data_IF_427048814839
#
_entry.id   IF_427048814839
#
_cell.length_a   1.000
_cell.length_b   1.000
_cell.length_c   1.000
_cell.angle_alpha   90.00
_cell.angle_beta   90.00
_cell.angle_gamma   90.00
#
_symmetry.space_group_name_H-M   'P 1'
#
loop_
_entity.id
_entity.type
_entity.pdbx_description
1 polymer ?
#
# COMPACT_ATOMS: atom_id res chain seq x y z
N UNK A 1 -31.90 7.07 -2.59
CA UNK A 1 -30.88 7.02 -2.05
C UNK A 1 -30.25 5.91 -1.55
N UNK A 2 -29.08 5.47 -2.65
CA UNK A 2 -27.98 4.44 -2.33
C UNK A 2 -27.83 4.00 -0.63
N UNK A 3 -28.38 3.26 0.01
CA UNK A 3 -27.81 2.99 1.25
C UNK A 3 -26.21 3.22 1.09
N UNK A 4 -25.73 3.71 2.06
CA UNK A 4 -23.92 3.75 2.13
C UNK A 4 -23.46 2.17 2.43
N UNK A 5 -23.38 1.45 1.10
CA UNK A 5 -22.59 0.20 1.33
C UNK A 5 -21.33 -0.01 2.85
N UNK A 6 -20.67 0.98 2.63
CA UNK A 6 -19.58 0.93 3.39
C UNK A 6 -20.26 0.70 4.68
N UNK A 7 -21.19 0.97 5.38
CA UNK A 7 -21.70 1.10 6.59
C UNK A 7 -22.56 -0.25 6.99
N UNK A 8 -22.45 -1.23 5.98
CA UNK A 8 -22.94 -2.53 6.38
C UNK A 8 -21.77 -3.31 5.87
N UNK A 9 -20.57 -3.00 5.49
CA UNK A 9 -19.03 -3.86 5.60
C UNK A 9 -18.52 -4.05 6.49
N UNK A 10 -17.86 -5.42 7.44
CA UNK A 10 -17.15 -5.31 8.15
C UNK A 10 -15.96 -5.76 7.37
N UNK A 11 -14.95 -5.39 8.37
CA UNK A 11 -13.90 -4.89 7.77
C UNK A 11 -12.83 -5.71 8.62
N UNK A 12 -12.11 -6.88 8.29
CA UNK A 12 -11.11 -7.44 9.03
C UNK A 12 -9.67 -7.06 9.02
N UNK A 13 -9.34 -7.22 9.46
CA UNK A 13 -7.10 -6.95 9.40
C UNK A 13 -6.97 -7.87 10.40
N UNK A 14 -5.56 -8.16 9.60
CA UNK A 14 -4.24 -9.09 10.17
C UNK A 14 -2.91 -8.52 10.06
N UNK A 15 -2.20 -8.77 10.90
CA UNK A 15 -0.61 -8.43 10.69
C UNK A 15 -0.09 -9.52 12.00
N UNK A 16 1.25 -10.08 10.90
CA UNK A 16 1.82 -10.81 11.61
C UNK A 16 3.40 -11.08 10.67
N UNK A 17 4.45 -11.09 11.81
CA UNK A 17 5.71 -11.46 11.45
C UNK A 17 5.71 -12.11 10.01
N UNK A 18 6.68 -12.18 9.04
CA UNK A 18 6.86 -12.85 7.58
C UNK A 18 6.81 -14.20 8.41
N UNK A 19 6.41 -15.45 6.84
CA UNK A 19 6.49 -17.14 7.70
C UNK A 19 8.16 -17.41 7.12
N UNK A 20 8.70 -15.99 6.49
CA UNK A 20 10.32 -16.20 6.18
C UNK A 20 10.95 -16.58 7.59
N UNK A 21 11.71 -17.29 7.89
CA UNK A 21 12.13 -16.81 9.15
C UNK A 21 13.18 -16.25 9.55
N UNK A 22 14.16 -15.74 8.10
CA UNK A 22 15.11 -15.34 7.94
C UNK A 22 14.73 -13.63 8.27
N UNK A 23 13.90 -13.38 7.54
CA UNK A 23 13.01 -11.74 7.61
C UNK A 23 12.44 -11.82 8.75
N UNK A 24 11.58 -12.36 9.33
CA UNK A 24 10.62 -12.19 10.64
C UNK A 24 11.00 -11.66 11.01
N UNK A 25 11.89 -10.94 11.31
CA UNK A 25 12.24 -9.51 11.86
C UNK A 25 12.17 -8.47 11.32
N UNK A 26 11.89 -8.37 9.92
CA UNK A 26 12.10 -7.26 9.28
C UNK A 26 10.83 -6.66 8.00
N UNK A 27 10.23 -7.91 8.43
CA UNK A 27 9.17 -7.92 7.81
C UNK A 27 7.80 -8.54 8.11
N UNK A 28 6.91 -7.74 8.22
CA UNK A 28 5.24 -7.80 8.29
C UNK A 28 4.38 -8.34 7.26
N UNK A 29 3.95 -9.14 7.11
CA UNK A 29 2.82 -9.41 6.20
C UNK A 29 1.57 -8.95 7.18
N UNK A 30 1.02 -8.87 6.23
CA UNK A 30 -0.74 -8.23 6.11
C UNK A 30 -1.62 -8.42 5.29
N UNK A 31 -2.73 -8.80 5.81
CA UNK A 31 -3.98 -8.82 5.31
C UNK A 31 -5.54 -8.23 5.70
N UNK A 32 -6.11 -8.00 4.30
CA UNK A 32 -7.44 -7.06 5.26
C UNK A 32 -8.54 -7.78 4.32
N UNK A 33 -9.58 -7.70 4.45
CA UNK A 33 -10.75 -8.29 3.96
C UNK A 33 -11.99 -7.33 4.59
N UNK A 34 -13.45 -6.82 3.37
CA UNK A 34 -14.08 -6.73 3.47
C UNK A 34 -15.36 -7.33 3.27
N UNK A 35 -16.37 -7.78 4.22
CA UNK A 35 -17.29 -8.75 4.15
C UNK A 35 -18.34 -8.47 4.37
N UNK A 36 -19.50 -8.62 3.65
CA UNK A 36 -20.79 -8.25 3.75
C UNK A 36 -21.64 -9.56 4.35
N UNK A 37 -22.63 -9.40 5.32
CA UNK A 37 -23.77 -10.66 5.44
C UNK A 37 -24.78 -10.43 4.84
N UNK A 38 -25.45 -11.66 4.12
CA UNK A 38 -26.42 -11.78 3.28
C UNK A 38 -27.48 -12.06 4.17
N UNK A 39 -28.34 -12.45 3.69
CA UNK A 39 -30.32 -12.12 4.82
C UNK A 39 -30.59 -13.96 5.35
N UNK A 40 -29.09 -14.68 4.72
CA UNK A 40 -29.33 -16.26 5.28
C UNK A 40 -27.78 -16.27 6.24
N UNK A 41 -27.37 -15.20 6.77
CA UNK A 41 -26.23 -14.91 7.47
C UNK A 41 -24.93 -15.86 6.80
N UNK A 42 -24.84 -15.84 5.63
CA UNK A 42 -23.91 -16.29 5.67
C UNK A 42 -22.74 -15.48 4.72
N UNK A 43 -21.54 -15.66 5.06
CA UNK A 43 -20.64 -14.38 5.28
C UNK A 43 -19.84 -14.52 3.79
N UNK A 44 -19.92 -12.84 3.39
CA UNK A 44 -19.19 -13.34 2.00
C UNK A 44 -18.31 -11.92 1.83
N UNK A 45 -16.95 -12.39 1.08
CA UNK A 45 -16.18 -11.66 0.97
C UNK A 45 -15.88 -11.30 -0.17
N UNK A 46 -16.11 -9.36 -0.27
CA UNK A 46 -16.78 -8.75 -1.04
C UNK A 46 -15.31 -7.78 -1.36
N UNK A 47 -14.21 -7.65 -0.62
CA UNK A 47 -13.28 -7.36 -1.02
C UNK A 47 -11.90 -7.64 -0.21
N UNK A 48 -10.56 -8.12 -0.44
CA UNK A 48 -9.61 -8.70 -0.30
C UNK A 48 -8.20 -7.87 -0.89
N UNK A 49 -7.18 -7.78 0.54
CA UNK A 49 -6.02 -6.37 0.25
C UNK A 49 -5.00 -7.35 0.97
N UNK A 50 -3.97 -7.75 0.65
CA UNK A 50 -2.82 -8.67 1.15
C UNK A 50 -1.32 -7.59 0.88
N UNK A 51 -0.94 -7.62 1.59
CA UNK A 51 0.95 -7.14 1.17
C UNK A 51 1.87 -7.50 2.40
N UNK A 52 3.41 -6.62 2.36
CA UNK A 52 4.16 -6.94 2.91
C UNK A 52 4.45 -5.45 3.63
N UNK A 53 5.28 -5.14 4.74
CA UNK A 53 5.79 -4.15 5.44
C UNK A 53 7.12 -4.45 5.73
N UNK A 54 8.14 -3.76 5.26
CA UNK A 54 9.50 -3.90 5.28
C UNK A 54 10.15 -3.01 6.11
N UNK A 55 10.90 -3.56 7.09
CA UNK A 55 11.53 -1.93 7.87
C UNK A 55 12.66 -1.85 7.18
N UNK A 56 13.29 -0.93 6.34
CA UNK A 56 14.49 -0.53 5.33
C UNK A 56 15.08 0.04 6.65
N UNK A 57 15.10 0.82 7.93
CA UNK A 57 15.69 1.33 8.72
C UNK A 57 16.70 0.04 9.59
N UNK A 58 15.94 -0.78 9.64
CA UNK A 58 17.02 -1.71 10.61
C UNK A 58 17.86 -2.45 9.39
N UNK A 59 16.92 -3.21 7.77
CA UNK A 59 17.34 -3.63 6.99
C UNK A 59 19.29 -3.09 6.70
N UNK A 60 19.17 -1.83 6.96
CA UNK A 60 20.15 -0.82 6.81
C UNK A 60 21.53 -1.19 7.67
N UNK A 61 21.23 -1.85 8.64
CA UNK A 61 22.12 -1.97 9.47
C UNK A 61 22.46 -3.10 9.83
N UNK A 62 21.45 -4.03 9.57
CA UNK A 62 22.11 -5.24 9.21
C UNK A 62 22.23 -6.04 7.91
N UNK A 63 22.16 -5.25 6.43
CA UNK A 63 22.33 -5.98 5.28
C UNK A 63 23.48 -4.93 4.50
N UNK A 64 24.59 -4.86 4.24
CA UNK A 64 25.17 -4.11 3.22
C UNK A 64 24.73 -3.42 1.77
N UNK A 65 23.50 -4.23 1.18
CA UNK A 65 23.24 -3.68 0.29
C UNK A 65 21.54 -4.42 0.24
N UNK A 66 20.73 -2.97 0.40
CA UNK A 66 19.38 -3.12 -0.26
C UNK A 66 18.46 -4.08 -1.14
N UNK A 67 19.20 -3.44 -2.12
CA UNK A 67 18.91 -4.48 -3.22
C UNK A 67 19.03 -5.85 -3.04
N UNK A 68 19.93 -6.56 -2.52
CA UNK A 68 20.34 -7.57 -2.37
C UNK A 68 18.92 -8.64 -1.39
N UNK A 69 18.63 -7.98 -0.05
CA UNK A 69 17.61 -7.94 0.57
C UNK A 69 16.52 -8.41 -0.27
N UNK A 70 15.87 -7.49 -1.25
CA UNK A 70 15.24 -7.06 -2.27
C UNK A 70 15.15 -8.24 -3.23
N UNK A 71 16.01 -8.74 -3.64
CA UNK A 71 16.04 -10.02 -4.33
C UNK A 71 15.92 -11.43 -3.89
N UNK A 72 15.75 -11.12 -2.39
CA UNK A 72 15.54 -12.31 -1.46
C UNK A 72 14.31 -12.51 -1.20
N UNK A 73 14.15 -11.31 -1.01
CA UNK A 73 12.08 -11.38 -0.70
C UNK A 73 11.33 -11.58 -1.21
N UNK A 74 11.14 -11.36 -3.01
CA UNK A 74 10.62 -11.52 -3.65
C UNK A 74 10.83 -10.98 -5.34
N UNK A 75 10.64 -11.55 -6.01
CA UNK A 75 10.65 -10.93 -7.93
C UNK A 75 10.18 -9.40 -7.93
N UNK A 76 8.91 -9.12 -7.63
CA UNK A 76 8.03 -8.09 -7.81
C UNK A 76 9.20 -6.90 -6.63
N UNK A 77 9.56 -7.16 -5.17
CA UNK A 77 10.25 -6.47 -4.36
C UNK A 77 11.77 -6.21 -4.81
N UNK A 78 11.89 -6.74 -5.73
CA UNK A 78 13.39 -6.65 -6.67
C UNK A 78 13.59 -6.12 -7.50
N UNK A 79 12.36 -6.07 -8.52
CA UNK A 79 12.22 -5.36 -9.60
C UNK A 79 11.77 -3.87 -9.50
N UNK A 80 10.91 -3.88 -8.42
CA UNK A 80 10.63 -2.56 -7.91
C UNK A 80 11.59 -2.11 -7.17
N UNK A 81 12.39 -2.50 -6.40
CA UNK A 81 14.13 -1.74 -5.76
C UNK A 81 14.67 -1.28 -6.88
N UNK A 82 15.05 -1.87 -8.32
CA UNK A 82 15.56 -1.34 -9.19
C UNK A 82 15.41 0.15 -9.37
N UNK A 83 13.97 0.40 -9.36
CA UNK A 83 13.34 1.10 -9.72
C UNK A 83 13.12 3.02 -8.43
N UNK A 84 13.34 2.32 -6.83
CA UNK A 84 13.07 3.08 -6.00
C UNK A 84 14.69 3.41 -5.52
N UNK A 85 15.58 2.25 -5.14
CA UNK A 85 16.88 1.98 -4.57
C UNK A 85 17.81 3.18 -5.63
N UNK A 86 18.44 3.94 -4.89
CA UNK A 86 19.92 4.90 -5.25
C UNK A 86 20.87 5.38 -4.02
N UNK A 87 22.20 4.74 -4.32
CA UNK A 87 23.16 4.95 -3.56
C UNK A 87 22.31 4.22 -1.88
N UNK A 88 21.84 3.03 -2.11
CA UNK A 88 22.33 1.89 -1.30
C UNK A 88 20.89 2.75 0.06
N UNK A 89 20.08 3.23 -0.79
CA UNK A 89 18.67 4.19 -0.37
C UNK A 89 17.50 3.92 -1.13
N UNK A 90 16.55 4.18 -0.24
CA UNK A 90 15.14 4.18 -0.93
C UNK A 90 14.96 5.91 -0.62
N UNK A 91 14.61 6.11 -1.95
CA UNK A 91 13.93 7.65 -2.39
C UNK A 91 12.55 8.23 -2.79
N UNK A 92 11.98 9.05 -2.44
CA UNK A 92 10.49 9.35 -3.18
C UNK A 92 10.64 10.02 -4.06
N UNK A 93 10.74 10.21 -5.22
CA UNK A 93 10.51 11.05 -6.71
C UNK A 93 9.90 12.27 -6.05
N UNK A 94 10.81 13.45 -5.77
CA UNK A 94 10.06 14.68 -5.41
C UNK A 94 9.96 15.35 -5.92
N UNK A 95 8.43 16.11 -5.93
CA UNK A 95 7.54 16.79 -6.66
C UNK A 95 7.88 17.19 -8.15
N UNK A 96 9.02 17.94 -7.61
CA UNK A 96 10.12 18.80 -8.57
C UNK A 96 11.25 17.88 -8.86
N UNK A 97 11.63 17.93 -10.44
CA UNK A 97 12.92 17.67 -11.02
C UNK A 97 14.43 18.16 -10.45
N UNK A 98 13.88 19.50 -9.34
CA UNK A 98 14.79 20.55 -9.55
C UNK A 98 14.66 20.47 -8.04
N UNK A 99 14.67 19.67 -6.82
CA UNK A 99 14.81 19.28 -5.61
C UNK A 99 15.65 17.94 -5.20
N UNK A 100 16.84 17.97 -4.34
CA UNK A 100 17.20 16.67 -3.65
C UNK A 100 16.74 16.09 -2.95
N UNK A 101 16.27 14.32 -2.84
CA UNK A 101 15.53 14.06 -2.79
C UNK A 101 16.27 13.57 -1.21
N UNK A 102 16.25 14.45 -0.05
CA UNK A 102 16.74 14.27 1.41
C UNK A 102 16.82 13.25 2.51
N UNK A 103 15.12 12.87 1.89
CA UNK A 103 14.66 12.34 3.49
C UNK A 103 14.94 10.42 2.79
N UNK A 104 15.73 9.41 3.06
CA UNK A 104 15.93 7.92 3.00
C UNK A 104 14.73 7.89 3.53
N UNK A 105 13.51 6.69 2.79
CA UNK A 105 12.59 5.75 3.39
C UNK A 105 12.51 5.25 4.29
N UNK A 106 12.37 4.86 5.63
CA UNK A 106 12.51 4.38 6.88
C UNK A 106 11.73 2.67 6.70
N UNK A 107 10.70 2.71 5.94
CA UNK A 107 9.93 1.54 5.44
C UNK A 107 9.27 1.25 4.46
N UNK A 108 9.11 0.17 3.44
CA UNK A 108 8.14 0.06 2.39
C UNK A 108 7.23 -0.29 2.69
N UNK A 109 5.82 -0.42 2.16
CA UNK A 109 4.79 -1.46 1.98
C UNK A 109 4.42 -1.48 1.03
N UNK A 110 4.73 -3.18 0.34
CA UNK A 110 4.73 -3.38 -0.62
C UNK A 110 2.95 -3.88 -0.68
N UNK A 111 2.02 -3.75 -1.71
CA UNK A 111 1.15 -4.06 -1.75
C UNK A 111 0.79 -4.84 -2.95
N UNK A 112 0.85 -6.15 -2.60
CA UNK A 112 0.67 -7.46 -3.42
C UNK A 112 -0.56 -7.12 -4.02
N UNK A 113 -1.86 -7.47 -3.24
CA UNK A 113 -3.35 -7.33 -3.77
C UNK A 113 -4.17 -6.49 -3.83
N UNK A 114 -5.05 -5.86 -4.36
CA UNK A 114 -6.52 -5.52 -3.88
C UNK A 114 -7.09 -5.26 -4.74
N UNK A 115 -7.83 -6.54 -4.19
CA UNK A 115 -9.21 -6.85 -4.90
C UNK A 115 -10.53 -6.25 -4.53
N UNK A 116 -11.59 -5.98 -5.47
CA UNK A 116 -13.17 -5.73 -5.31
C UNK A 116 -13.87 -6.48 -5.99
N UNK A 117 -14.64 -7.30 -5.56
CA UNK A 117 -15.61 -7.48 -6.35
C UNK A 117 -16.46 -6.89 -7.34
N UNK A 118 -16.43 -7.91 -8.51
CA UNK A 118 -17.21 -7.06 -9.61
C UNK A 118 -18.32 -6.22 -9.43
N UNK A 119 -18.67 -6.64 -8.54
CA UNK A 119 -20.84 -6.10 -8.44
C UNK A 119 -20.76 -5.17 -7.02
N UNK A 120 -19.53 -5.12 -6.71
CA UNK A 120 -19.34 -3.90 -5.40
C UNK A 120 -18.16 -2.69 -5.65
N UNK A 121 -17.91 -2.67 -7.18
CA UNK A 121 -16.71 -2.23 -7.61
C UNK A 121 -17.58 -0.30 -7.84
N UNK A 122 -16.76 0.38 -7.30
CA UNK A 122 -17.39 1.98 -7.49
C UNK A 122 -18.44 2.09 -6.78
N UNK A 123 -17.86 1.93 -5.74
CA UNK A 123 -19.07 2.02 -4.47
C UNK A 123 -17.26 2.19 -3.28
N UNK A 124 -15.97 3.03 -3.69
CA UNK A 124 -15.24 3.32 -2.64
C UNK A 124 -14.50 2.20 -1.66
N UNK A 125 -15.33 1.25 -1.99
CA UNK A 125 -14.65 -0.29 -1.08
C UNK A 125 -12.81 -0.31 -1.15
N UNK A 126 -12.61 -0.29 -2.02
CA UNK A 126 -10.94 -0.27 -2.64
C UNK A 126 -10.14 0.94 -2.00
N UNK A 127 -10.81 2.19 -1.84
CA UNK A 127 -10.23 3.07 -1.04
C UNK A 127 -10.31 3.22 -0.11
N UNK A 128 -11.42 2.82 0.99
CA UNK A 128 -11.54 2.44 2.32
C UNK A 128 -10.92 1.42 2.65
N UNK A 129 -10.66 0.43 2.19
CA UNK A 129 -9.56 -1.16 1.88
C UNK A 129 -8.29 -0.53 2.60
N UNK A 130 -7.27 0.77 1.79
CA UNK A 130 -6.50 1.16 1.88
C UNK A 130 -6.32 2.04 2.69
N UNK A 131 -7.17 2.60 3.50
CA UNK A 131 -7.50 3.86 4.16
C UNK A 131 -7.27 2.96 5.57
N UNK A 132 -7.74 1.56 5.85
CA UNK A 132 -8.11 0.78 7.35
C UNK A 132 -6.65 0.52 7.13
N UNK A 133 -6.18 -0.16 5.74
CA UNK A 133 -4.64 -0.69 6.04
C UNK A 133 -3.45 0.44 6.25
N UNK A 134 -3.49 1.40 6.05
CA UNK A 134 -2.97 2.61 6.26
C UNK A 134 -3.18 3.21 7.84
N UNK A 135 -3.87 2.69 8.71
CA UNK A 135 -4.32 3.32 10.58
C UNK A 135 -3.91 2.28 10.86
N UNK A 136 -3.68 0.67 10.34
CA UNK A 136 -3.43 -0.64 10.83
C UNK A 136 -1.41 -0.72 11.16
N UNK A 137 -1.29 -0.72 9.57
CA UNK A 137 0.13 -1.14 9.29
C UNK A 137 0.67 0.37 9.91
N UNK A 138 2.50 0.61 10.47
CA UNK A 138 2.74 1.22 10.29
C UNK A 138 3.47 2.63 9.54
N UNK A 139 3.14 3.38 9.01
CA UNK A 139 3.10 4.22 7.88
C UNK A 139 4.30 5.54 8.23
N UNK A 140 5.01 5.17 9.63
CA UNK A 140 5.90 6.22 9.78
C UNK A 140 6.89 6.11 8.82
N UNK A 141 6.89 7.54 7.91
CA UNK A 141 8.51 7.57 6.72
C UNK A 141 8.51 6.33 6.11
N UNK A 142 7.55 5.76 5.59
CA UNK A 142 6.80 4.51 5.03
C UNK A 142 6.81 5.00 3.34
N UNK A 143 7.51 4.79 2.30
CA UNK A 143 7.19 4.41 1.14
C UNK A 143 6.23 3.23 0.99
N UNK A 144 4.87 3.90 0.14
CA UNK A 144 3.93 2.36 0.11
C UNK A 144 3.71 2.56 -1.60
N UNK A 145 3.97 1.36 -1.96
CA UNK A 145 4.44 0.71 -3.35
C UNK A 145 3.00 -0.70 -4.13
N UNK A 146 2.91 -0.03 -5.15
CA UNK A 146 1.94 -1.45 -5.62
C UNK A 146 2.41 -1.65 -6.84
N UNK A 147 2.67 -2.78 -7.52
CA UNK A 147 2.31 -2.89 -8.96
C UNK A 147 0.62 -2.72 -9.37
N UNK A 148 0.71 -1.87 -10.31
CA UNK A 148 -0.77 -1.37 -10.81
C UNK A 148 -1.66 -2.04 -11.31
N UNK A 149 -1.19 -3.10 -11.93
CA UNK A 149 -2.11 -4.48 -12.37
C UNK A 149 -1.18 -5.77 -11.99
N UNK A 150 -1.25 -6.06 -10.37
CA UNK A 150 -0.86 -7.41 -9.90
C UNK A 150 -1.53 -8.45 -10.28
N UNK A 151 -0.31 -9.36 -10.45
CA UNK A 151 -0.37 -10.77 -10.89
C UNK A 151 -1.47 -11.43 -9.64
N UNK A 152 -2.40 -11.91 -10.02
CA UNK A 152 -3.59 -12.60 -8.74
C UNK A 152 -4.02 -13.88 -9.32
N UNK A 153 -3.49 -15.32 -8.87
CA UNK A 153 -3.62 -16.54 -9.16
C UNK A 153 -5.55 -16.57 -9.15
N UNK A 154 -5.86 -17.27 -9.73
CA UNK A 154 -7.32 -17.66 -9.96
C UNK A 154 -8.15 -16.43 -9.98
N UNK A 155 -8.16 -15.27 -10.51
CA UNK A 155 -8.70 -14.43 -11.20
C UNK A 155 -8.60 -14.25 -12.82
N UNK A 156 -9.91 -14.62 -13.49
CA UNK A 156 -10.76 -14.90 -14.97
C UNK A 156 -10.44 -13.49 -15.45
N UNK A 157 -10.33 -12.68 -14.57
CA UNK A 157 -10.51 -11.05 -15.35
C UNK A 157 -9.91 -11.00 -16.72
N UNK A 158 -9.93 -10.74 -17.95
CA UNK A 158 -8.92 -10.59 -18.81
C UNK A 158 -8.63 -8.92 -18.65
N UNK A 159 -6.68 -9.16 -18.47
CA UNK A 159 -6.31 -8.01 -18.35
C UNK A 159 -5.99 -6.87 -19.57
N UNK A 160 -7.14 -6.00 -19.98
CA UNK A 160 -7.21 -5.35 -21.16
C UNK A 160 -6.21 -3.74 -20.92
N UNK A 161 -6.01 -3.49 -21.78
CA UNK A 161 -5.47 -1.70 -21.66
C UNK A 161 -6.38 -0.96 -21.59
N UNK A 162 -6.98 -0.96 -21.54
CA UNK A 162 -8.37 -0.01 -21.03
C UNK A 162 -8.54 -0.38 -19.35
N UNK A 163 -8.34 -1.26 -18.84
CA UNK A 163 -8.51 -1.90 -17.74
C UNK A 163 -7.78 -1.35 -16.44
N UNK A 164 -6.20 -1.68 -17.33
CA UNK A 164 -5.15 -0.89 -16.89
C UNK A 164 -5.00 0.61 -16.87
N UNK A 165 -5.42 0.68 -18.17
CA UNK A 165 -5.67 2.53 -17.48
C UNK A 165 -6.92 2.96 -16.79
N UNK A 166 -7.72 2.63 -16.35
CA UNK A 166 -8.52 2.57 -15.70
C UNK A 166 -8.05 2.75 -13.97
N UNK A 167 -7.08 1.59 -13.44
CA UNK A 167 -6.53 1.45 -12.75
C UNK A 167 -5.12 1.97 -12.27
N UNK A 168 -4.72 1.96 -12.79
CA UNK A 168 -3.61 3.45 -13.02
C UNK A 168 -4.04 4.70 -12.56
N UNK A 169 -5.28 5.58 -13.71
CA UNK A 169 -6.01 6.61 -12.74
C UNK A 169 -6.51 6.45 -11.58
N UNK A 170 -7.72 5.35 -10.92
CA UNK A 170 -7.60 5.10 -9.86
C UNK A 170 -6.61 5.32 -8.58
N UNK A 171 -5.27 4.78 -9.01
CA UNK A 171 -4.33 5.11 -7.86
C UNK A 171 -3.36 6.51 -8.01
N UNK A 172 -3.62 7.09 -9.43
CA UNK A 172 -2.88 8.47 -9.44
C UNK A 172 -3.93 9.15 -8.26
N UNK A 173 -5.77 8.92 -8.70
CA UNK A 173 -6.17 10.05 -7.71
C UNK A 173 -5.98 10.07 -6.16
N UNK A 174 -5.57 8.47 -5.82
CA UNK A 174 -5.49 8.11 -4.60
C UNK A 174 -3.71 8.60 -4.00
N UNK A 175 -3.03 9.91 -4.56
CA UNK A 175 -1.68 10.26 -4.68
C UNK A 175 -0.30 9.25 -5.06
N UNK A 176 -1.18 7.83 -6.07
CA UNK A 176 0.47 7.20 -6.12
C UNK A 176 0.69 7.82 -7.53
N UNK A 177 1.68 7.85 -7.69
CA UNK A 177 3.08 8.16 -9.44
C UNK A 177 3.27 7.04 -9.43
N UNK A 178 3.72 7.38 -10.91
CA UNK A 178 4.28 6.05 -11.65
C UNK A 178 6.12 5.81 -11.21
N UNK A 179 6.29 4.86 -11.44
CA UNK A 179 7.91 4.20 -10.78
C UNK A 179 8.25 3.39 -11.98
N UNK A 180 8.54 3.25 -12.30
CA UNK A 180 8.77 2.29 -14.05
C UNK A 180 7.11 2.18 -14.77
N UNK A 181 7.55 1.52 -15.22
CA UNK A 181 6.30 1.52 -16.21
C UNK A 181 5.04 0.33 -15.41
N UNK A 182 5.30 -0.56 -14.73
CA UNK A 182 4.39 -1.47 -13.82
C UNK A 182 4.09 -1.11 -12.66
N UNK A 183 5.17 -0.52 -11.52
CA UNK A 183 4.62 0.15 -10.20
C UNK A 183 4.18 1.34 -10.10
N UNK A 184 3.96 1.81 -9.43
CA UNK A 184 3.04 3.10 -8.40
C UNK A 184 3.59 3.21 -7.41
N UNK A 185 3.94 4.09 -6.90
CA UNK A 185 4.53 4.82 -5.16
C UNK A 185 4.26 5.65 -4.73
N UNK A 186 3.97 6.06 -3.80
CA UNK A 186 3.31 6.65 -2.77
C UNK A 186 4.10 7.30 -1.28
N UNK A 187 4.58 8.51 -1.10
CA UNK A 187 5.08 8.61 0.22
C UNK A 187 3.65 8.60 0.83
N UNK A 188 3.73 7.80 1.93
CA UNK A 188 2.88 8.00 3.22
C UNK A 188 2.47 9.45 4.46
N UNK A 189 3.88 10.36 4.13
CA UNK A 189 3.77 11.71 4.63
C UNK A 189 2.30 12.50 4.23
N UNK A 190 1.99 12.25 2.16
CA UNK A 190 1.29 12.67 1.88
C UNK A 190 -0.14 11.71 2.31
N UNK A 191 -0.03 10.94 3.00
CA UNK A 191 -1.23 10.33 3.47
C UNK A 191 -1.85 11.32 4.77
N UNK A 192 -3.39 11.74 4.50
CA UNK A 192 -3.89 12.66 5.39
C UNK A 192 -3.80 11.92 7.08
N UNK A 193 -4.17 10.83 6.89
CA UNK A 193 -3.82 10.02 8.51
C UNK A 193 -2.55 10.19 9.14
N UNK A 194 -0.91 9.86 8.82
CA UNK A 194 0.32 10.73 8.99
C UNK A 194 0.22 11.88 9.28
N UNK A 195 -0.02 12.79 8.40
CA UNK A 195 -0.50 14.42 8.80
C UNK A 195 -1.02 14.32 10.23
N UNK A 196 -2.34 13.64 10.39
CA UNK A 196 -2.91 14.10 11.65
C UNK A 196 -2.45 13.42 12.80
N UNK A 197 -1.59 12.19 12.70
CA UNK A 197 -0.75 11.95 13.63
C UNK A 197 0.27 12.53 14.00
N UNK A 198 1.43 12.89 12.84
CA UNK A 198 2.45 14.33 12.96
C UNK A 198 2.01 15.43 13.64
N UNK A 199 0.81 16.16 13.57
CA UNK A 199 0.30 17.22 14.19
C UNK A 199 -0.23 17.08 15.38
N UNK A 200 -0.70 15.36 15.69
CA UNK A 200 -0.61 15.97 17.10
C UNK A 200 0.55 15.37 17.91
N UNK A 201 1.52 14.69 16.80
CA UNK A 201 2.55 14.70 18.05
C UNK A 201 3.59 16.21 18.29
N UNK A 202 3.39 16.60 17.49
CA UNK A 202 4.32 18.36 16.63
C UNK A 202 3.10 18.98 18.19
N UNK A 203 1.89 18.78 18.47
CA UNK A 203 1.46 19.77 19.24
C UNK A 203 0.59 20.89 18.49
N UNK A 204 0.47 20.49 16.69
CA UNK A 204 0.00 22.16 16.34
C UNK A 204 -1.63 21.70 15.51
N UNK A 205 -2.50 22.44 16.65
CA UNK A 205 -3.60 22.37 16.32
C UNK A 205 -4.05 22.92 14.82
N UNK A 206 -4.78 22.17 14.01
CA UNK A 206 -5.52 22.66 12.62
C UNK A 206 -6.27 23.43 13.16
N UNK A 207 -6.30 25.27 12.62
CA UNK A 207 -8.16 25.60 12.99
C UNK A 207 -8.28 25.81 10.98
N UNK A 208 -9.36 24.71 11.77
CA UNK A 208 -10.70 24.87 10.53
C UNK A 208 -10.58 26.07 9.86
N UNK A 209 -10.28 26.30 8.48
CA UNK A 209 -10.97 27.62 7.93
C UNK A 209 -12.06 26.73 6.63
N UNK A 210 -13.50 26.88 6.83
CA UNK A 210 -14.51 26.36 6.11
C UNK A 210 -14.02 26.83 4.75
#
# INVERSE_FOLDING_TARGET
MQADILSDLEFEFSLKPSDNEEFSNLLVDFKGQAVVWDDDAEEKVVARLKGHRLDISSARKAYGDIQDLFDSISPEISDLGSHIVSDNNCFVECCSKDEPETTPCGSLVYIDELVVDHDFRNRSIGTEMLKRMSQIVDMNKTLVALKAYPIIEGEKEKRTPALKKQLKHFYSKLGFRHSGEHYMVKDARECYAQRTRALAEEGVTLKNTH
#
